data_IF_618215963912
#
_entry.id   IF_618215963912
#
_cell.length_a   1.000
_cell.length_b   1.000
_cell.length_c   1.000
_cell.angle_alpha   90.00
_cell.angle_beta   90.00
_cell.angle_gamma   90.00
#
_symmetry.space_group_name_H-M   'P 1'
#
loop_
_entity.id
_entity.type
_entity.pdbx_description
1 polymer ?
#
# COMPACT_ATOMS: atom_id res chain seq x y z
N UNK A 1 -2.88 36.16 -2.99
CA UNK A 1 -3.23 35.44 -3.04
C UNK A 1 -2.93 34.96 -2.63
N UNK A 2 -2.85 35.11 -2.84
CA UNK A 2 -2.95 34.04 -3.15
C UNK A 2 -2.76 33.41 -2.82
N UNK A 3 -2.44 33.42 -2.71
CA UNK A 3 -2.37 32.49 -2.82
C UNK A 3 -2.05 32.19 -2.79
N UNK A 4 -2.09 32.08 -2.73
CA UNK A 4 -1.71 31.08 -2.77
C UNK A 4 -1.64 30.78 -2.56
N UNK A 5 -1.72 31.03 -2.51
CA UNK A 5 -1.52 29.95 -2.51
C UNK A 5 -1.20 29.23 -1.64
N UNK A 6 -1.14 29.32 -2.25
CA UNK A 6 -1.20 28.59 -1.85
C UNK A 6 -0.94 27.64 -1.69
N UNK A 7 -1.01 27.74 -2.02
CA UNK A 7 -1.06 27.23 -2.09
C UNK A 7 -0.61 26.66 -1.46
N UNK A 8 -0.86 26.77 -0.98
CA UNK A 8 -0.81 25.34 -1.26
C UNK A 8 -0.04 25.37 -0.68
N UNK A 9 -0.54 26.10 -0.72
CA UNK A 9 0.24 24.79 -0.64
C UNK A 9 -0.17 24.25 0.18
N UNK A 10 -0.47 24.41 -0.23
CA UNK A 10 -0.78 23.24 0.43
C UNK A 10 -0.06 22.23 0.59
N UNK A 11 -0.10 22.00 0.90
CA UNK A 11 0.63 21.16 1.13
C UNK A 11 0.15 19.92 0.57
N UNK A 12 0.82 18.73 -0.34
CA UNK A 12 -0.05 17.79 -0.52
C UNK A 12 0.60 16.46 0.33
N UNK A 13 1.78 17.02 1.01
CA UNK A 13 1.58 15.49 2.11
C UNK A 13 1.40 15.29 2.87
N UNK A 14 0.47 16.28 2.92
CA UNK A 14 -0.21 16.54 4.79
C UNK A 14 -1.55 15.95 4.11
N UNK A 15 -1.88 15.48 3.22
CA UNK A 15 -3.09 15.19 2.27
C UNK A 15 -3.29 13.57 2.51
N UNK A 16 -1.98 13.17 2.60
CA UNK A 16 -1.95 11.77 2.00
C UNK A 16 -1.84 11.10 3.49
N UNK A 17 -2.26 9.71 3.00
CA UNK A 17 -2.56 8.64 4.00
C UNK A 17 -1.60 7.57 3.53
N UNK A 18 -1.34 6.53 4.25
CA UNK A 18 -0.46 5.48 3.96
C UNK A 18 -0.62 4.35 4.92
N UNK A 19 -0.86 3.01 4.37
CA UNK A 19 -1.06 1.54 4.91
C UNK A 19 0.26 0.78 4.83
N UNK A 20 0.80 0.16 5.44
CA UNK A 20 1.87 -0.73 5.43
C UNK A 20 1.23 -2.17 5.16
N UNK A 21 1.51 -2.88 4.41
CA UNK A 21 0.60 -3.81 4.48
C UNK A 21 1.57 -5.13 4.59
N UNK A 22 1.63 -5.92 5.28
CA UNK A 22 2.35 -7.35 5.98
C UNK A 22 1.86 -8.40 5.30
N UNK A 23 2.39 -9.49 4.50
CA UNK A 23 1.30 -10.21 3.70
C UNK A 23 2.57 -11.86 3.97
N UNK A 24 1.71 -12.94 4.55
CA UNK A 24 1.94 -14.04 5.03
C UNK A 24 1.65 -14.72 3.98
N UNK A 25 2.76 -15.30 2.95
CA UNK A 25 2.08 -16.46 2.23
C UNK A 25 1.83 -17.41 2.55
N UNK A 26 0.49 -18.34 2.32
CA UNK A 26 0.09 -19.61 2.11
C UNK A 26 1.04 -20.55 1.08
N UNK A 27 1.34 -19.65 -0.26
CA UNK A 27 1.60 -20.67 -1.08
C UNK A 27 2.59 -19.56 -2.04
N UNK A 28 3.21 -19.78 -3.00
CA UNK A 28 3.52 -19.39 -4.07
C UNK A 28 4.86 -18.42 -3.67
N UNK A 29 5.43 -17.76 -4.82
CA UNK A 29 6.58 -16.98 -4.79
C UNK A 29 6.67 -15.72 -3.89
N UNK A 30 7.39 -15.67 -2.88
CA UNK A 30 7.42 -13.56 -2.48
C UNK A 30 7.62 -12.64 -3.63
N UNK A 31 8.27 -13.09 -4.25
CA UNK A 31 8.91 -12.21 -5.45
C UNK A 31 8.18 -12.28 -6.40
N UNK A 32 7.36 -12.90 -6.78
CA UNK A 32 6.12 -13.23 -7.96
C UNK A 32 4.98 -12.21 -7.90
N UNK A 33 4.77 -12.44 -6.06
CA UNK A 33 3.79 -11.92 -5.43
C UNK A 33 3.89 -10.23 -5.46
N UNK A 34 5.34 -9.88 -4.72
CA UNK A 34 5.50 -8.20 -4.54
C UNK A 34 5.66 -7.83 -6.25
N UNK A 35 6.34 -8.42 -7.04
CA UNK A 35 6.54 -7.73 -8.63
C UNK A 35 4.79 -7.41 -9.17
N UNK A 36 4.08 -8.73 -8.66
CA UNK A 36 2.22 -8.68 -8.82
C UNK A 36 1.78 -7.18 -8.54
N UNK A 37 2.13 -6.91 -7.30
CA UNK A 37 1.79 -6.48 -6.58
C UNK A 37 2.45 -4.19 -6.71
N UNK A 38 3.45 -4.52 -7.11
CA UNK A 38 3.93 -3.28 -7.89
C UNK A 38 3.13 -2.83 -8.59
N UNK A 39 2.79 -3.19 -9.88
CA UNK A 39 1.94 -2.62 -10.86
C UNK A 39 0.42 -2.17 -10.13
N UNK A 40 0.21 -2.70 -9.07
CA UNK A 40 -1.39 -2.00 -8.67
C UNK A 40 -1.46 -0.65 -8.38
N UNK A 41 -2.79 0.16 -8.93
CA UNK A 41 -2.66 1.69 -8.32
C UNK A 41 -2.49 1.97 -6.66
N UNK A 42 -1.96 2.78 -6.57
CA UNK A 42 -1.70 3.21 -5.08
C UNK A 42 -0.52 2.92 -4.37
N UNK A 43 -0.01 1.57 -4.81
CA UNK A 43 1.15 1.11 -4.07
C UNK A 43 2.24 1.45 -4.64
N UNK A 44 3.40 2.25 -3.75
CA UNK A 44 4.32 3.04 -3.54
C UNK A 44 5.49 1.77 -3.50
N UNK A 45 5.22 0.79 -2.98
CA UNK A 45 6.23 0.09 -2.74
C UNK A 45 5.78 -1.52 -2.31
N UNK A 46 6.35 -2.75 -3.24
CA UNK A 46 6.21 -3.78 -2.65
C UNK A 46 7.58 -4.91 -2.69
N UNK A 47 7.76 -5.04 -1.85
CA UNK A 47 9.02 -6.05 -1.39
C UNK A 47 9.46 -7.41 -1.33
N UNK A 48 9.87 -8.19 -1.13
CA UNK A 48 9.60 -9.89 -0.84
C UNK A 48 11.11 -9.57 0.61
N UNK A 49 10.68 -10.47 1.90
CA UNK A 49 10.75 -10.45 3.09
C UNK A 49 11.64 -11.91 3.19
N UNK A 50 12.44 -11.89 3.90
CA UNK A 50 12.86 -13.18 4.41
C UNK A 50 12.44 -13.46 5.64
N UNK A 51 11.84 -14.69 5.68
CA UNK A 51 10.77 -15.09 6.64
C UNK A 51 9.40 -14.32 6.61
N UNK A 52 9.05 -14.80 7.94
CA UNK A 52 7.24 -14.14 7.98
C UNK A 52 7.55 -12.87 8.55
N UNK A 53 6.85 -11.95 8.38
CA UNK A 53 5.64 -12.29 7.04
C UNK A 53 7.14 -11.96 6.05
N UNK A 54 6.23 -12.20 4.72
CA UNK A 54 6.85 -12.85 3.04
C UNK A 54 7.04 -11.91 2.43
N UNK A 55 6.28 -10.42 2.68
CA UNK A 55 6.35 -8.82 1.57
C UNK A 55 5.53 -8.52 2.37
N UNK A 56 6.56 -7.31 2.04
CA UNK A 56 5.79 -5.81 2.60
C UNK A 56 5.22 -5.08 1.39
N UNK A 57 4.25 -4.38 1.54
CA UNK A 57 3.39 -3.29 0.43
C UNK A 57 3.31 -1.85 1.20
N UNK A 58 3.16 -0.96 0.57
CA UNK A 58 3.25 0.79 0.98
C UNK A 58 1.65 0.52 -0.05
N UNK A 59 0.76 0.94 0.99
CA UNK A 59 -0.13 1.80 -0.05
C UNK A 59 -0.54 3.05 0.26
N UNK A 60 -0.44 4.09 -0.71
CA UNK A 60 -0.85 5.25 -0.14
C UNK A 60 -2.39 5.89 -1.44
N UNK A 61 -2.72 7.04 -0.54
CA UNK A 61 -4.05 7.06 -1.24
C UNK A 61 -4.31 9.14 -0.73
N UNK A 62 -4.87 9.79 -1.65
CA UNK A 62 -5.28 11.36 -0.81
C UNK A 62 -5.85 11.07 0.60
N UNK A 63 -6.99 10.01 0.74
CA UNK A 63 -7.92 9.74 1.67
C UNK A 63 -7.91 8.29 1.96
N UNK A 64 -8.70 8.31 3.55
CA UNK A 64 -8.71 7.16 4.24
C UNK A 64 -9.31 5.89 2.99
N UNK A 65 -10.56 6.42 2.86
CA UNK A 65 -11.59 5.86 2.03
C UNK A 65 -10.86 5.38 0.87
N UNK A 66 -10.56 5.93 0.17
CA UNK A 66 -9.53 5.29 -0.96
C UNK A 66 -8.50 4.40 -1.02
N UNK A 67 -7.85 4.81 0.33
CA UNK A 67 -6.59 4.02 0.72
C UNK A 67 -7.45 2.37 0.84
N UNK A 68 -8.22 3.07 1.59
CA UNK A 68 -8.79 0.94 1.68
C UNK A 68 -9.10 0.19 0.23
N UNK A 69 -10.29 1.34 -0.44
CA UNK A 69 -9.91 0.59 -1.50
C UNK A 69 -9.02 0.03 -2.84
N UNK A 70 -7.73 0.76 -2.23
CA UNK A 70 -6.56 0.50 -3.08
C UNK A 70 -5.83 -0.82 -2.66
N UNK A 71 -6.08 -0.38 -1.27
CA UNK A 71 -5.85 -1.51 -0.59
C UNK A 71 -6.34 -3.26 -0.94
N UNK A 72 -7.74 -3.05 -0.93
CA UNK A 72 -8.35 -4.31 -0.96
C UNK A 72 -8.73 -4.46 -2.64
N UNK A 73 -8.32 -3.57 -3.57
CA UNK A 73 -7.92 -3.85 -5.18
C UNK A 73 -6.42 -4.77 -5.26
N UNK A 74 -5.83 -3.97 -4.20
CA UNK A 74 -4.32 -4.49 -4.82
C UNK A 74 -4.11 -6.11 -3.88
N UNK A 75 -4.44 -6.35 -2.96
CA UNK A 75 -4.96 -7.69 -2.20
C UNK A 75 -5.46 -8.63 -3.27
N UNK A 76 -6.68 -8.30 -3.75
CA UNK A 76 -7.44 -9.20 -4.58
C UNK A 76 -6.53 -9.89 -5.42
N UNK A 77 -5.87 -9.23 -6.04
CA UNK A 77 -4.90 -10.06 -7.18
C UNK A 77 -4.13 -11.15 -6.89
N UNK A 78 -3.77 -11.29 -5.26
CA UNK A 78 -3.27 -12.39 -4.89
C UNK A 78 -3.13 -13.13 -3.78
N UNK A 79 -5.21 -12.30 -3.16
CA UNK A 79 -5.73 -13.12 -2.62
C UNK A 79 -5.37 -14.75 -2.05
N UNK A 80 -5.19 -16.07 -3.27
CA UNK A 80 -5.54 -17.24 -3.29
C UNK A 80 -4.47 -17.43 -2.93
N UNK A 81 -2.77 -16.94 -2.37
CA UNK A 81 -1.82 -17.18 -1.77
C UNK A 81 -1.29 -16.72 -0.69
N UNK A 82 -2.57 -15.55 -0.10
CA UNK A 82 -2.29 -15.10 1.06
C UNK A 82 -2.78 -15.90 2.53
N UNK A 83 -1.90 -16.15 3.08
CA UNK A 83 -2.64 -16.70 4.46
C UNK A 83 -3.07 -15.91 6.02
N UNK A 84 -2.21 -14.59 5.83
CA UNK A 84 -2.48 -13.70 6.80
C UNK A 84 -1.90 -12.27 6.26
N UNK A 85 -2.82 -11.56 6.49
CA UNK A 85 -2.40 -9.65 6.81
C UNK A 85 -2.51 -9.52 7.71
N UNK A 86 -1.55 -7.87 8.08
CA UNK A 86 -1.57 -7.22 8.43
C UNK A 86 -1.61 -5.91 8.41
N UNK A 87 -2.33 -5.47 8.95
CA UNK A 87 -2.50 -3.72 8.16
C UNK A 87 -1.72 -2.41 9.22
N UNK A 88 -1.17 -2.48 8.93
CA UNK A 88 -0.42 -1.22 10.28
C UNK A 88 -0.40 0.55 9.95
N UNK A 89 -1.80 1.04 9.50
CA UNK A 89 -2.07 2.53 9.27
C UNK A 89 -1.43 3.50 9.56
N UNK A 90 -0.60 4.29 9.03
CA UNK A 90 -0.03 5.70 9.33
C UNK A 90 -0.49 6.63 8.63
N UNK A 91 -0.87 8.16 9.69
CA UNK A 91 -1.17 9.16 9.22
C UNK A 91 -0.03 9.80 9.01
N UNK A 92 0.37 10.75 8.17
CA UNK A 92 1.46 11.73 8.11
C UNK A 92 1.00 13.60 8.19
#
# INVERSE_FOLDING_TARGET
MSTITTLGEKNPASTSVRAYVLLRLAKGNPDRVAQTLRHKPGVLMADPLEGPPDVIVVVEAPERQRLADLTVQALSSVETMIENVRLLPIHC
#
